data_IF_926899369420
#
_entry.id   IF_926899369420
#
_cell.length_a   1.000
_cell.length_b   1.000
_cell.length_c   1.000
_cell.angle_alpha   90.00
_cell.angle_beta   90.00
_cell.angle_gamma   90.00
#
_symmetry.space_group_name_H-M   'P 1'
#
loop_
_entity.id
_entity.type
_entity.pdbx_description
1 polymer ?
#
# COMPACT_ATOMS: atom_id res chain seq x y z
N UNK A 1 13.06 40.38 15.25
CA UNK A 1 13.35 40.82 14.09
C UNK A 1 14.24 39.33 13.95
N UNK A 2 15.06 38.76 13.64
CA UNK A 2 13.74 37.51 12.93
C UNK A 2 14.81 36.13 13.60
N UNK A 3 14.40 35.71 14.79
CA UNK A 3 15.13 34.44 15.09
C UNK A 3 14.20 33.63 16.29
N UNK A 4 13.21 33.45 16.55
CA UNK A 4 12.30 33.00 17.55
C UNK A 4 10.96 32.28 17.09
N UNK A 5 10.68 32.66 15.49
CA UNK A 5 9.72 31.79 15.47
C UNK A 5 9.53 30.15 14.53
N UNK A 6 11.37 29.78 14.45
CA UNK A 6 11.72 28.83 13.68
C UNK A 6 11.73 27.35 14.68
N UNK A 7 11.53 27.37 16.12
CA UNK A 7 11.93 26.41 16.96
C UNK A 7 10.01 25.81 17.55
N UNK A 8 9.25 26.64 16.96
CA UNK A 8 8.21 26.01 17.74
C UNK A 8 7.57 25.22 17.22
N UNK A 9 7.85 24.59 15.63
CA UNK A 9 7.48 23.86 14.74
C UNK A 9 7.97 22.50 14.69
N UNK A 10 9.21 21.91 15.56
CA UNK A 10 9.78 20.57 15.30
C UNK A 10 9.98 19.96 16.59
N UNK A 11 8.78 20.08 17.49
CA UNK A 11 8.84 19.49 18.85
C UNK A 11 7.39 18.73 18.79
N UNK A 12 6.38 18.73 17.64
CA UNK A 12 5.37 18.02 17.24
C UNK A 12 5.85 16.13 17.75
N UNK A 13 6.12 15.75 18.46
CA UNK A 13 6.88 14.61 18.46
C UNK A 13 5.61 13.45 18.07
N UNK A 14 6.65 12.16 18.02
CA UNK A 14 6.15 11.12 17.49
C UNK A 14 4.92 10.68 17.82
N UNK A 15 4.09 11.08 19.03
CA UNK A 15 2.52 11.19 19.48
C UNK A 15 1.67 11.78 18.77
N UNK A 16 2.13 12.63 18.69
CA UNK A 16 0.83 13.67 17.66
C UNK A 16 0.73 13.30 16.62
N UNK A 17 1.72 13.26 15.71
CA UNK A 17 1.51 12.66 14.64
C UNK A 17 0.82 10.85 14.74
N UNK A 18 0.72 9.55 15.46
CA UNK A 18 -0.08 8.74 15.81
C UNK A 18 -1.51 9.29 15.96
N UNK A 19 -1.67 10.50 17.07
CA UNK A 19 -2.64 10.56 17.28
C UNK A 19 -3.57 11.30 15.65
N UNK A 20 -2.84 11.96 15.24
CA UNK A 20 -3.56 12.55 13.90
C UNK A 20 -3.84 11.23 12.66
N UNK A 21 -2.88 9.95 13.11
CA UNK A 21 -3.09 9.10 12.22
C UNK A 21 -4.26 8.01 12.28
N UNK A 22 -4.34 8.12 13.78
CA UNK A 22 -5.46 7.23 14.39
C UNK A 22 -6.80 8.47 14.29
N UNK A 23 -6.64 9.58 13.71
CA UNK A 23 -8.07 10.09 14.22
C UNK A 23 -8.50 10.18 12.49
N UNK A 24 -7.62 9.63 11.53
CA UNK A 24 -7.73 9.91 10.28
C UNK A 24 -8.27 8.40 9.55
N UNK A 25 -7.44 7.43 10.49
CA UNK A 25 -7.32 6.45 10.11
C UNK A 25 -9.27 5.52 10.91
N UNK A 26 -9.97 6.70 11.85
CA UNK A 26 -11.25 6.91 12.02
C UNK A 26 -12.09 6.85 10.86
N UNK A 27 -11.79 8.16 10.08
CA UNK A 27 -12.65 8.39 8.78
C UNK A 27 -12.34 7.36 7.76
N UNK A 28 -11.57 6.75 7.32
CA UNK A 28 -11.73 5.18 6.85
C UNK A 28 -12.03 4.04 7.44
N UNK A 29 -12.08 4.08 8.72
CA UNK A 29 -12.72 3.17 9.53
C UNK A 29 -14.69 3.63 9.33
N UNK A 30 -15.25 4.74 8.85
CA UNK A 30 -16.31 4.63 8.38
C UNK A 30 -16.79 3.31 7.09
N UNK A 31 -15.59 3.37 6.31
CA UNK A 31 -15.78 2.33 5.62
C UNK A 31 -15.31 0.57 5.31
N UNK A 32 -15.54 0.22 6.92
CA UNK A 32 -14.83 -0.99 7.02
C UNK A 32 -14.95 -1.97 5.92
N UNK A 33 -15.91 -2.52 5.14
CA UNK A 33 -16.22 -3.12 4.39
C UNK A 33 -15.12 -2.97 2.71
N UNK A 34 -14.84 -2.07 2.91
CA UNK A 34 -14.02 -1.79 1.31
C UNK A 34 -13.01 -1.98 1.72
N UNK A 35 -12.15 -1.60 3.84
CA UNK A 35 -11.09 -1.67 3.48
C UNK A 35 -10.25 -3.24 3.81
N UNK A 36 -11.72 -4.20 4.33
CA UNK A 36 -11.15 -5.40 4.86
C UNK A 36 -11.67 -6.41 3.75
N UNK A 37 -12.26 -5.72 2.75
CA UNK A 37 -12.59 -6.20 1.05
C UNK A 37 -10.74 -6.11 0.57
N UNK A 38 -10.07 -5.13 0.78
CA UNK A 38 -8.87 -5.34 -0.29
C UNK A 38 -7.81 -5.76 0.97
N UNK A 39 -7.30 -5.64 2.24
CA UNK A 39 -6.84 -6.01 3.41
C UNK A 39 -7.40 -7.94 2.55
N UNK A 40 -8.28 -8.37 2.67
CA UNK A 40 -8.57 -10.03 2.54
C UNK A 40 -7.50 -10.00 1.14
N UNK A 41 -7.84 -9.32 -0.24
CA UNK A 41 -7.96 -9.66 -1.15
C UNK A 41 -6.25 -9.41 -1.59
N UNK A 42 -5.60 -8.35 -0.92
CA UNK A 42 -4.12 -8.31 -1.31
C UNK A 42 -3.17 -9.33 -0.61
N UNK A 43 -3.66 -9.97 0.18
CA UNK A 43 -2.86 -11.23 0.40
C UNK A 43 -2.91 -12.25 -0.33
N UNK A 44 -4.15 -12.61 -1.00
CA UNK A 44 -4.58 -13.64 -1.69
C UNK A 44 -3.65 -13.47 -3.22
N UNK A 45 -3.56 -12.13 -3.63
CA UNK A 45 -2.81 -11.74 -4.60
C UNK A 45 -1.57 -12.04 -4.83
N UNK A 46 -0.81 -11.56 -3.22
CA UNK A 46 0.71 -12.20 -2.89
C UNK A 46 1.43 -13.22 -2.57
N UNK A 47 0.06 -14.00 -2.25
CA UNK A 47 0.32 -15.36 -2.17
C UNK A 47 0.15 -16.42 -3.29
N UNK A 48 -0.33 -15.33 -4.43
CA UNK A 48 -0.22 -16.19 -5.96
C UNK A 48 1.14 -15.91 -6.61
N UNK A 49 1.23 -14.85 -6.23
CA UNK A 49 3.07 -14.82 -6.38
C UNK A 49 3.97 -15.69 -6.73
N UNK A 50 4.00 -16.47 -5.57
CA UNK A 50 4.49 -18.06 -5.50
C UNK A 50 4.73 -18.85 -6.38
N UNK A 51 3.04 -19.04 -6.84
CA UNK A 51 2.76 -20.32 -7.83
C UNK A 51 3.59 -20.21 -9.06
N UNK A 52 3.79 -18.65 -9.91
CA UNK A 52 4.44 -19.30 -11.15
C UNK A 52 5.86 -19.82 -11.25
N UNK A 53 6.95 -19.33 -10.17
CA UNK A 53 8.21 -19.65 -10.44
C UNK A 53 8.27 -21.49 -9.63
N UNK A 54 7.27 -21.83 -8.66
CA UNK A 54 7.34 -23.28 -8.85
C UNK A 54 6.63 -23.91 -9.71
N UNK A 55 5.64 -23.92 -10.26
CA UNK A 55 5.11 -24.20 -11.65
C UNK A 55 6.11 -24.43 -12.96
N UNK A 56 6.92 -23.07 -12.73
CA UNK A 56 8.13 -22.79 -13.73
C UNK A 56 8.90 -24.07 -13.67
N UNK A 57 9.57 -23.87 -11.88
CA UNK A 57 10.53 -25.38 -11.88
C UNK A 57 10.20 -26.52 -12.35
N UNK A 58 8.62 -26.96 -11.56
CA UNK A 58 8.05 -28.34 -12.14
C UNK A 58 8.42 -28.54 -13.53
N UNK A 59 8.19 -27.24 -14.39
CA UNK A 59 8.18 -27.58 -15.80
C UNK A 59 9.43 -28.31 -15.81
N UNK A 60 10.34 -27.34 -15.83
CA UNK A 60 11.45 -27.35 -16.12
C UNK A 60 12.21 -28.90 -15.79
N UNK A 61 12.10 -29.15 -14.50
CA UNK A 61 12.67 -30.06 -13.88
C UNK A 61 12.11 -31.76 -13.88
N UNK A 62 10.42 -32.09 -14.32
CA UNK A 62 9.36 -32.71 -14.38
C UNK A 62 8.82 -33.09 -16.18
N UNK A 63 8.64 -32.11 -16.30
CA UNK A 63 7.86 -32.36 -17.59
C UNK A 63 8.21 -32.24 -18.99
N UNK A 64 9.76 -31.28 -18.94
CA UNK A 64 10.50 -31.17 -19.96
C UNK A 64 11.12 -32.38 -20.47
N UNK A 65 11.55 -32.69 -19.20
CA UNK A 65 12.64 -34.42 -19.00
C UNK A 65 11.66 -35.21 -19.86
N UNK A 66 10.54 -35.32 -19.24
CA UNK A 66 9.80 -36.50 -19.21
C UNK A 66 8.90 -36.58 -20.85
N UNK A 67 9.04 -35.37 -21.39
CA UNK A 67 8.31 -34.68 -22.90
C UNK A 67 7.02 -35.29 -22.56
N UNK A 68 6.31 -34.76 -21.42
CA UNK A 68 5.00 -34.72 -21.38
C UNK A 68 3.85 -34.01 -21.29
N UNK A 69 3.41 -33.85 -22.84
CA UNK A 69 2.71 -32.51 -23.22
C UNK A 69 1.52 -32.32 -22.79
N UNK A 70 0.76 -33.39 -22.18
CA UNK A 70 -0.23 -33.75 -21.71
C UNK A 70 -0.38 -32.44 -20.19
N UNK A 71 0.69 -32.90 -19.24
CA UNK A 71 1.15 -32.23 -18.17
C UNK A 71 1.62 -30.59 -18.30
N UNK A 72 2.53 -30.62 -19.42
CA UNK A 72 2.31 -29.48 -20.19
C UNK A 72 1.45 -27.83 -20.19
N UNK A 73 0.76 -29.12 -20.72
CA UNK A 73 -0.61 -27.76 -21.09
C UNK A 73 -1.57 -27.75 -19.91
N UNK A 74 -1.44 -28.56 -18.88
CA UNK A 74 -2.19 -28.44 -17.33
C UNK A 74 -1.41 -27.29 -16.75
N UNK A 75 -0.19 -27.35 -16.75
CA UNK A 75 0.94 -26.64 -15.72
C UNK A 75 0.45 -24.93 -16.70
N UNK A 76 0.36 -25.21 -17.88
CA UNK A 76 0.63 -23.87 -18.27
C UNK A 76 -0.59 -23.62 -18.20
N UNK A 77 -2.00 -24.08 -18.15
CA UNK A 77 -2.84 -23.20 -17.79
C UNK A 77 -3.48 -23.04 -16.18
N UNK A 78 -2.71 -23.70 -15.18
CA UNK A 78 -2.55 -23.29 -13.93
C UNK A 78 -1.62 -22.09 -13.99
N UNK A 79 -0.49 -21.72 -14.58
CA UNK A 79 0.17 -20.53 -14.60
C UNK A 79 -0.65 -19.58 -15.16
N UNK A 80 -1.45 -19.63 -15.82
CA UNK A 80 -2.02 -18.35 -16.86
C UNK A 80 -3.22 -18.48 -15.62
N UNK A 81 -3.56 -19.00 -15.20
CA UNK A 81 -4.64 -19.20 -13.95
C UNK A 81 -3.96 -18.59 -13.01
N UNK A 82 -2.92 -18.91 -12.23
CA UNK A 82 -2.65 -17.88 -11.22
C UNK A 82 -2.35 -16.39 -11.46
N UNK A 83 -1.50 -15.96 -12.58
CA UNK A 83 -1.30 -15.12 -13.19
C UNK A 83 -2.77 -14.02 -13.18
N UNK A 84 -3.61 -15.00 -13.34
CA UNK A 84 -4.74 -14.21 -13.57
C UNK A 84 -5.76 -13.45 -12.04
N UNK A 85 -5.25 -14.74 -10.81
CA UNK A 85 -5.43 -14.33 -9.87
C UNK A 85 -5.00 -13.29 -9.34
N UNK A 86 -3.53 -13.22 -9.32
CA UNK A 86 -2.77 -12.51 -9.06
C UNK A 86 -3.04 -11.08 -9.52
N UNK A 87 -3.53 -10.76 -11.09
CA UNK A 87 -3.34 -9.63 -11.53
C UNK A 87 -5.39 -9.07 -10.83
N UNK A 88 -5.90 -10.49 -10.91
CA UNK A 88 -7.36 -9.35 -10.73
C UNK A 88 -7.46 -8.89 -9.18
N UNK A 89 -7.03 -10.04 -8.36
CA UNK A 89 -6.60 -9.46 -6.81
C UNK A 89 -6.41 -8.36 -6.81
N UNK A 90 -4.96 -8.26 -7.02
CA UNK A 90 -4.05 -6.58 -7.03
C UNK A 90 -5.28 -5.61 -7.59
N UNK A 91 -5.94 -6.10 -8.69
CA UNK A 91 -6.77 -5.10 -9.16
C UNK A 91 -7.66 -3.79 -8.31
N UNK A 92 -8.86 -5.40 -8.27
CA UNK A 92 -9.41 -5.56 -7.26
C UNK A 92 -9.38 -4.70 -6.16
N UNK A 93 -8.26 -5.29 -5.33
CA UNK A 93 -7.75 -4.42 -4.16
C UNK A 93 -7.28 -3.39 -4.12
N UNK A 94 -6.86 -2.50 -5.91
CA UNK A 94 -6.44 -1.27 -5.97
C UNK A 94 -7.60 -0.48 -5.88
N UNK A 95 -8.45 -1.14 -6.71
CA UNK A 95 -10.02 0.06 -6.93
C UNK A 95 -10.79 0.35 -5.43
N UNK A 96 -11.14 -1.03 -4.68
CA UNK A 96 -11.30 -0.78 -3.73
C UNK A 96 -10.68 0.44 -2.58
N UNK A 97 -8.97 0.26 -2.81
CA UNK A 97 -8.60 1.47 -1.74
C UNK A 97 -9.02 2.64 -2.25
N UNK A 98 -8.77 2.76 -3.76
CA UNK A 98 -9.37 4.05 -4.51
C UNK A 98 -10.22 4.86 -4.30
N UNK A 99 -11.41 4.01 -4.13
CA UNK A 99 -12.66 4.15 -3.92
C UNK A 99 -12.95 4.06 -2.32
N UNK A 100 -12.13 3.82 -1.26
CA UNK A 100 -11.55 4.15 0.20
C UNK A 100 -11.24 5.59 0.33
N UNK A 101 -10.16 5.65 -0.22
CA UNK A 101 -9.95 7.05 -0.22
C UNK A 101 -10.17 8.27 -0.87
N UNK A 102 -11.13 8.02 -1.90
CA UNK A 102 -12.02 9.55 -2.35
C UNK A 102 -13.39 9.47 -1.58
N UNK A 103 -14.04 8.41 -0.80
CA UNK A 103 -14.79 8.25 0.03
C UNK A 103 -14.63 8.90 1.62
N UNK A 104 -13.33 8.39 2.08
CA UNK A 104 -12.91 9.11 3.35
C UNK A 104 -12.34 10.85 2.78
N UNK A 105 -12.02 10.96 2.03
CA UNK A 105 -11.61 12.78 1.42
C UNK A 105 -12.75 13.42 1.77
N UNK A 106 -13.81 12.61 1.05
CA UNK A 106 -15.10 13.10 0.62
C UNK A 106 -16.36 14.30 1.91
N UNK A 107 -15.43 13.00 3.11
CA UNK A 107 -16.35 13.09 4.64
C UNK A 107 -15.57 13.93 5.27
N UNK A 108 -14.17 14.14 5.28
CA UNK A 108 -13.26 14.53 5.71
C UNK A 108 -13.33 16.54 4.89
N UNK A 109 -13.59 16.66 3.86
CA UNK A 109 -13.79 17.70 2.94
C UNK A 109 -15.30 18.46 4.16
N UNK A 110 -15.89 17.66 3.55
CA UNK A 110 -17.46 18.29 4.58
C UNK A 110 -17.48 18.74 5.62
N UNK A 111 -16.72 17.75 6.62
CA UNK A 111 -16.71 18.10 7.99
C UNK A 111 -15.73 19.38 8.34
N UNK A 112 -15.03 19.31 7.67
CA UNK A 112 -13.65 20.49 7.62
C UNK A 112 -14.37 21.64 7.00
N UNK A 113 -15.31 21.69 5.72
CA UNK A 113 -16.00 22.69 5.18
C UNK A 113 -16.94 23.45 5.98
N UNK A 114 -17.91 22.48 6.91
CA UNK A 114 -18.97 22.42 8.06
C UNK A 114 -18.13 23.28 9.26
N UNK A 115 -16.93 23.31 9.48
CA UNK A 115 -16.27 23.64 10.73
C UNK A 115 -15.88 25.01 10.28
N UNK A 116 -15.36 25.55 8.92
CA UNK A 116 -14.99 26.85 8.91
C UNK A 116 -15.83 27.82 8.43
N UNK A 117 -17.28 27.15 8.43
CA UNK A 117 -18.40 27.66 8.39
C UNK A 117 -18.68 28.28 9.61
N UNK A 118 -18.36 27.64 10.55
CA UNK A 118 -18.79 28.36 12.42
C UNK A 118 -17.77 28.72 12.72
N UNK A 119 -16.55 28.99 12.10
CA UNK A 119 -15.50 30.18 12.62
C UNK A 119 -16.11 31.38 12.55
N UNK A 120 -15.44 32.10 13.83
CA UNK A 120 -15.80 33.82 13.98
C UNK A 120 -14.50 34.60 13.01
N UNK A 121 -15.93 35.77 12.55
CA UNK A 121 -15.27 36.55 11.26
C UNK A 121 -13.95 37.06 11.60
N UNK A 122 -13.67 37.27 13.13
CA UNK A 122 -11.78 37.66 13.32
C UNK A 122 -10.89 36.47 12.83
N UNK A 123 -11.16 35.29 12.72
CA UNK A 123 -10.12 34.31 12.33
C UNK A 123 -9.97 34.38 10.94
N UNK A 124 -11.25 34.96 9.63
CA UNK A 124 -10.98 35.43 8.50
C UNK A 124 -10.54 36.75 8.00
N UNK A 125 -10.40 37.52 9.45
CA UNK A 125 -9.49 38.71 9.12
C UNK A 125 -7.75 38.22 9.28
N UNK A 126 -7.72 37.44 9.86
CA UNK A 126 -6.29 36.80 10.20
C UNK A 126 -5.61 36.35 9.41
N UNK A 127 -6.66 35.08 8.29
CA UNK A 127 -5.91 34.26 7.83
C UNK A 127 -6.67 34.29 5.98
N UNK A 128 -5.48 34.13 5.22
CA UNK A 128 -6.23 34.71 4.22
C UNK A 128 -6.75 33.58 3.28
N UNK A 129 -8.25 33.64 2.75
CA UNK A 129 -9.06 32.52 2.23
C UNK A 129 -8.29 31.29 1.01
N UNK A 130 -7.37 32.24 0.42
CA UNK A 130 -6.69 31.06 0.07
C UNK A 130 -5.35 29.71 0.78
N UNK A 131 -5.08 30.36 1.45
CA UNK A 131 -4.99 29.33 2.66
C UNK A 131 -5.53 28.20 3.04
N UNK A 132 -6.86 28.56 3.58
CA UNK A 132 -7.97 27.54 4.27
C UNK A 132 -8.16 26.91 3.22
N UNK A 133 -8.67 27.21 1.93
CA UNK A 133 -8.52 26.54 0.96
C UNK A 133 -7.47 25.60 0.11
N UNK A 134 -6.31 26.17 0.35
CA UNK A 134 -5.53 24.96 0.38
C UNK A 134 -4.89 23.76 1.13
N UNK A 135 -5.22 23.91 2.51
CA UNK A 135 -5.50 23.18 3.10
C UNK A 135 -6.86 22.22 3.53
N UNK A 136 -7.57 22.72 2.80
CA UNK A 136 -8.81 22.06 2.55
C UNK A 136 -8.69 21.31 1.77
N UNK A 137 -7.67 21.54 0.70
CA UNK A 137 -7.75 20.56 -0.62
C UNK A 137 -6.20 19.32 -0.38
N UNK A 138 -5.57 20.41 -0.38
CA UNK A 138 -3.72 20.00 -0.60
C UNK A 138 -3.78 18.87 0.62
N UNK A 139 -3.96 19.79 2.01
CA UNK A 139 -3.08 19.22 2.67
C UNK A 139 -4.30 18.07 3.24
N UNK A 140 -5.56 17.68 3.13
CA UNK A 140 -6.82 16.56 3.41
C UNK A 140 -6.15 15.84 2.24
N UNK A 141 -5.91 15.93 0.95
CA UNK A 141 -5.42 14.85 -0.02
C UNK A 141 -3.85 14.41 0.19
N UNK A 142 -3.24 15.21 0.56
CA UNK A 142 -1.78 14.50 0.60
C UNK A 142 -2.19 13.26 2.21
N UNK A 143 -3.16 13.68 3.17
CA UNK A 143 -2.81 12.65 4.37
C UNK A 143 -4.25 11.40 3.84
N UNK A 144 -5.13 11.87 2.96
CA UNK A 144 -6.09 11.07 2.47
C UNK A 144 -5.01 9.80 1.49
N UNK A 145 -4.20 10.11 0.33
CA UNK A 145 -3.40 8.92 0.10
C UNK A 145 -2.16 8.20 1.04
N UNK A 146 -1.70 8.89 1.87
CA UNK A 146 -0.68 8.09 2.69
C UNK A 146 -1.57 6.95 3.36
N UNK A 147 -2.82 7.11 3.55
CA UNK A 147 -3.69 6.19 4.56
C UNK A 147 -4.44 5.23 3.63
N UNK A 148 -5.19 5.86 2.48
CA UNK A 148 -5.65 4.74 1.48
C UNK A 148 -5.17 3.77 0.05
N UNK A 149 -3.32 4.83 -0.11
CA UNK A 149 -3.12 4.14 -0.83
C UNK A 149 -1.07 3.37 -0.27
N UNK A 150 -1.24 4.47 0.50
CA UNK A 150 0.40 4.00 1.11
C UNK A 150 0.32 2.58 2.34
N UNK A 151 -0.31 2.95 3.11
CA UNK A 151 -0.24 1.78 4.57
C UNK A 151 -0.92 0.65 4.28
N UNK A 152 -1.68 0.34 3.28
CA UNK A 152 -1.71 -1.15 3.09
C UNK A 152 -1.16 -1.74 1.63
N UNK A 153 -0.56 -1.05 0.97
CA UNK A 153 0.28 -1.51 0.20
C UNK A 153 1.39 -1.67 0.52
N UNK A 154 1.79 -1.09 1.29
CA UNK A 154 3.02 -1.59 2.30
C UNK A 154 3.53 -2.32 2.79
N UNK A 155 2.16 -3.00 3.93
CA UNK A 155 1.85 -4.24 4.70
C UNK A 155 1.48 -5.53 3.35
N UNK A 156 0.66 -5.01 2.21
CA UNK A 156 1.01 -5.92 1.28
C UNK A 156 2.63 -6.16 0.76
N UNK A 157 3.39 -5.33 0.41
CA UNK A 157 4.76 -5.88 -0.20
C UNK A 157 5.81 -6.51 1.29
N UNK A 158 5.29 -6.16 2.58
CA UNK A 158 5.97 -6.76 3.53
C UNK A 158 5.49 -8.51 3.05
N UNK A 159 4.34 -8.94 2.70
CA UNK A 159 3.70 -10.45 3.06
C UNK A 159 3.92 -11.01 1.41
N UNK A 160 4.37 -10.49 0.66
CA UNK A 160 4.64 -10.59 -0.79
C UNK A 160 6.37 -10.75 -0.55
N UNK A 161 6.98 -9.81 -0.03
CA UNK A 161 8.29 -10.13 0.39
C UNK A 161 9.14 -11.43 1.11
N UNK A 162 7.99 -11.08 1.80
CA UNK A 162 8.03 -12.68 2.94
C UNK A 162 7.73 -14.21 2.25
N UNK A 163 6.78 -14.05 1.51
CA UNK A 163 6.14 -14.95 0.96
C UNK A 163 7.01 -15.77 -0.23
N UNK A 164 7.69 -14.96 -0.90
CA UNK A 164 8.78 -14.76 -2.26
C UNK A 164 10.11 -15.31 -1.81
N UNK A 165 10.29 -14.56 -0.22
CA UNK A 165 12.19 -15.08 0.29
C UNK A 165 11.67 -16.39 0.85
N UNK A 166 10.32 -17.25 1.82
CA UNK A 166 10.01 -18.08 2.46
C UNK A 166 10.40 -19.17 0.87
N UNK A 167 9.75 -18.94 0.17
CA UNK A 167 9.56 -19.38 -1.43
C UNK A 167 11.30 -19.98 -1.38
N UNK A 168 11.78 -18.72 -1.78
CA UNK A 168 13.25 -18.67 -2.13
C UNK A 168 14.26 -19.81 -1.18
N UNK A 169 14.01 -19.61 0.08
CA UNK A 169 14.49 -20.73 1.17
C UNK A 169 14.12 -22.08 0.97
N UNK A 170 13.34 -22.31 0.40
CA UNK A 170 12.33 -23.21 0.08
C UNK A 170 12.88 -23.98 -0.65
N UNK A 171 13.08 -23.57 -1.61
CA UNK A 171 14.06 -24.14 -3.35
C UNK A 171 15.33 -24.24 -3.09
N UNK A 172 15.99 -23.39 -2.58
CA UNK A 172 17.56 -23.19 -2.34
C UNK A 172 18.18 -22.47 -1.56
N UNK A 173 18.65 -22.80 -0.14
CA UNK A 173 18.52 -21.40 0.75
C UNK A 173 19.79 -21.52 0.77
N UNK A 174 20.98 -22.29 -0.25
CA UNK A 174 22.23 -21.70 -0.64
C UNK A 174 22.61 -20.94 -1.63
N UNK A 175 21.67 -20.95 -2.43
CA UNK A 175 21.30 -20.02 -3.95
C UNK A 175 21.02 -18.98 -3.01
N UNK A 176 19.79 -18.66 -2.67
CA UNK A 176 19.07 -17.55 -2.13
C UNK A 176 19.82 -17.11 -1.17
N UNK A 177 21.46 -17.32 -0.18
CA UNK A 177 21.93 -16.48 0.58
C UNK A 177 22.95 -15.98 -0.66
N UNK A 178 23.51 -16.85 -1.48
CA UNK A 178 23.99 -16.02 -1.94
C UNK A 178 23.85 -14.93 -2.97
N UNK A 179 22.55 -14.97 -3.69
CA UNK A 179 21.39 -13.81 -4.18
C UNK A 179 21.58 -12.73 -3.19
N UNK A 180 21.78 -12.51 -2.28
CA UNK A 180 21.63 -12.14 -0.95
C UNK A 180 22.44 -11.02 -0.87
N UNK A 181 23.85 -11.51 -1.09
CA UNK A 181 25.59 -10.33 -1.21
C UNK A 181 25.29 -9.81 -2.20
N UNK A 182 24.30 -9.89 -3.06
CA UNK A 182 24.66 -8.63 -4.24
C UNK A 182 23.47 -7.30 -3.45
N UNK A 183 22.61 -7.54 -2.73
CA UNK A 183 21.84 -6.27 -2.09
C UNK A 183 22.56 -5.27 -1.31
N UNK A 184 23.55 -5.69 -0.48
CA UNK A 184 24.52 -3.99 0.21
C UNK A 184 25.04 -3.63 -0.36
N UNK A 185 25.76 -4.31 -1.63
CA UNK A 185 26.33 -2.81 -2.85
C UNK A 185 25.17 -2.14 -3.50
N UNK A 186 24.40 -2.52 -4.39
CA UNK A 186 23.71 -1.98 -4.84
C UNK A 186 22.85 -0.97 -3.90
N UNK A 187 22.62 -1.46 -2.82
CA UNK A 187 21.97 -0.01 -1.39
C UNK A 187 23.08 0.65 -1.43
N UNK A 188 24.12 0.35 -1.37
CA UNK A 188 25.33 1.62 -1.45
C UNK A 188 25.18 2.49 -2.16
N UNK A 189 25.11 1.76 -3.32
CA UNK A 189 25.68 2.70 -4.84
C UNK A 189 24.19 3.65 -5.16
N UNK A 190 22.90 3.57 -4.65
CA UNK A 190 22.25 4.37 -4.55
C UNK A 190 21.86 5.41 -3.48
#
# INVERSE_FOLDING_TARGET
>A
MTSTASEIDLAGGRGADVALARRLLAYLGAHKRLFALALLLYPLGALSVVIPPFLVREILDVVIPGRDLGLLHLFAGLYLGALFLEYASGFASLQAMSVLGQRAMRTLRSDLFAKVQKLPAAYFDRTPSGRILTRLTNDVEALSEVFATGAVTVLGDIITVAAVLGMMFWLDAKLTLFAFLVVPPLVALV
#
